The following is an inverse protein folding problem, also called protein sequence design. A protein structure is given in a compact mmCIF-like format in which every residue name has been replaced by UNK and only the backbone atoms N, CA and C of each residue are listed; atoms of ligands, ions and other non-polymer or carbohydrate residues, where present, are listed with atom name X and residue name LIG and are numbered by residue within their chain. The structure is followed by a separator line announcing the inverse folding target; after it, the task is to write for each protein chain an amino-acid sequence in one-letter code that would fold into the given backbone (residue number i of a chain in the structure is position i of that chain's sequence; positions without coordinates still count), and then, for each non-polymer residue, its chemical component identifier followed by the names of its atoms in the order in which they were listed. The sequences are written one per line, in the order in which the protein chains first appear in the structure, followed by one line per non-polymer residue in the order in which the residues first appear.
data_IF_496817749577
#
_entry.id   IF_496817749577
#
_cell.length_a   1.000
_cell.length_b   1.000
_cell.length_c   1.000
_cell.angle_alpha   90.00
_cell.angle_beta   90.00
_cell.angle_gamma   90.00
#
_symmetry.space_group_name_H-M   'P 1'
#
loop_
_entity.id
_entity.type
_entity.pdbx_description
1 polymer ?
#
# COMPACT_ATOMS: atom_id res chain seq x y z
N UNK A 1 -16.12 3.13 -16.25
CA UNK A 1 -16.35 4.18 -16.50
C UNK A 1 -16.72 4.94 -15.09
N UNK A 2 -16.33 5.57 -14.59
CA UNK A 2 -16.58 6.70 -13.25
C UNK A 2 -17.07 7.74 -13.95
N UNK A 3 -18.42 8.64 -12.95
CA UNK A 3 -19.51 9.54 -14.18
C UNK A 3 -19.49 9.69 -14.91
N UNK A 4 -19.86 8.73 -16.15
CA UNK A 4 -19.32 8.68 -17.30
C UNK A 4 -18.17 9.09 -18.17
N UNK A 5 -17.21 8.93 -17.67
CA UNK A 5 -15.60 9.62 -18.21
C UNK A 5 -15.14 7.93 -18.18
N UNK A 6 -14.27 7.64 -18.65
CA UNK A 6 -13.16 6.55 -19.05
C UNK A 6 -11.86 7.03 -18.51
N UNK A 7 -11.74 5.90 -17.00
CA UNK A 7 -11.09 6.66 -16.10
C UNK A 7 -8.75 5.96 -16.27
N UNK A 8 -9.71 4.67 -17.24
CA UNK A 8 -8.58 4.05 -17.61
C UNK A 8 -8.63 3.50 -18.72
N UNK A 9 -7.73 3.53 -20.01
CA UNK A 9 -8.18 2.34 -20.93
C UNK A 9 -7.02 1.50 -20.98
N UNK A 10 -6.66 0.17 -20.87
CA UNK A 10 -5.42 -0.39 -20.44
C UNK A 10 -6.29 -1.94 -20.13
N UNK A 11 -4.99 -3.09 -20.78
CA UNK A 11 -5.09 -4.35 -20.01
C UNK A 11 -5.64 -4.29 -18.75
N UNK A 12 -6.42 -5.42 -18.43
CA UNK A 12 -6.45 -5.90 -16.82
C UNK A 12 -5.40 -5.95 -15.96
N UNK A 13 -4.17 -6.63 -16.62
CA UNK A 13 -3.05 -6.52 -15.84
C UNK A 13 -2.66 -5.13 -15.78
N UNK A 14 -2.69 -3.75 -16.54
CA UNK A 14 -2.13 -2.83 -16.04
C UNK A 14 -3.19 -1.98 -15.21
N UNK A 15 -4.39 -2.21 -14.88
CA UNK A 15 -5.84 -1.70 -14.39
C UNK A 15 -5.30 -2.32 -13.04
N UNK A 16 -4.55 -3.45 -12.89
CA UNK A 16 -4.13 -3.83 -11.46
C UNK A 16 -2.81 -3.44 -11.26
N UNK A 17 -2.23 -3.77 -11.59
CA UNK A 17 -0.69 -3.57 -11.03
C UNK A 17 -0.20 -2.14 -11.51
N UNK A 18 -0.62 -0.98 -12.47
CA UNK A 18 -0.66 0.35 -12.32
C UNK A 18 -2.01 1.47 -12.41
N UNK A 19 -2.61 1.37 -11.38
CA UNK A 19 -3.74 2.46 -11.28
C UNK A 19 -3.47 3.75 -11.79
N UNK A 20 -4.57 4.63 -12.16
CA UNK A 20 -3.81 6.06 -12.54
C UNK A 20 -4.64 6.81 -11.65
N UNK A 21 -5.78 6.38 -10.80
CA UNK A 21 -6.20 6.94 -9.60
C UNK A 21 -6.93 6.11 -8.93
N UNK A 22 -7.43 6.42 -7.91
CA UNK A 22 -7.65 5.98 -6.56
C UNK A 22 -9.26 5.24 -6.87
N UNK A 23 -10.26 5.52 -7.60
CA UNK A 23 -11.44 4.80 -8.05
C UNK A 23 -10.98 3.65 -8.64
N UNK A 24 -9.90 3.85 -9.75
CA UNK A 24 -9.76 2.00 -10.20
C UNK A 24 -8.73 1.16 -8.89
N UNK A 25 -8.24 2.26 -8.29
CA UNK A 25 -7.44 1.46 -7.75
C UNK A 25 -8.41 0.22 -6.48
N UNK A 26 -9.58 1.39 -6.38
CA UNK A 26 -9.95 0.57 -5.35
C UNK A 26 -11.27 -0.17 -6.52
N UNK A 27 -11.45 -0.12 -7.54
CA UNK A 27 -12.11 -1.29 -7.91
C UNK A 27 -11.87 -2.20 -8.81
N UNK A 28 -9.97 -2.42 -8.96
CA UNK A 28 -10.04 -3.55 -9.42
C UNK A 28 -9.44 -4.62 -8.69
N UNK A 29 -9.45 -4.33 -7.03
CA UNK A 29 -9.06 -5.63 -6.68
C UNK A 29 -8.81 -4.98 -4.99
N UNK A 30 -8.36 -5.84 -3.90
CA UNK A 30 -7.87 -5.35 -3.08
C UNK A 30 -6.72 -4.37 -2.74
N UNK A 31 -6.77 -3.58 -1.78
CA UNK A 31 -5.63 -2.53 -2.11
C UNK A 31 -5.29 -1.94 -0.35
N UNK A 32 -4.18 -1.40 -0.22
CA UNK A 32 -4.45 -0.77 1.15
C UNK A 32 -3.93 0.67 0.28
N UNK A 33 -4.56 1.52 1.72
CA UNK A 33 -4.60 3.17 1.02
C UNK A 33 -4.13 3.50 2.33
N UNK A 34 -3.18 4.62 2.04
CA UNK A 34 -3.28 5.82 3.53
C UNK A 34 -3.23 7.11 2.69
N UNK A 35 -4.30 7.75 3.48
CA UNK A 35 -4.13 9.20 3.28
C UNK A 35 -3.25 10.02 3.63
N UNK A 36 -2.66 10.95 3.14
CA UNK A 36 -2.31 12.27 4.04
C UNK A 36 -1.85 13.24 2.89
N UNK A 37 -0.61 14.11 3.41
CA UNK A 37 -0.12 15.00 2.40
C UNK A 37 1.47 15.14 2.13
N UNK A 38 1.52 15.33 0.99
CA UNK A 38 2.99 15.59 0.14
C UNK A 38 4.01 16.40 1.21
N UNK A 39 4.56 15.90 1.46
CA UNK A 39 6.11 17.24 2.68
C UNK A 39 6.95 16.85 1.75
N UNK A 40 7.46 16.24 0.80
CA UNK A 40 8.39 16.63 -0.37
C UNK A 40 8.33 15.76 -1.68
N UNK A 41 9.16 16.48 -2.50
CA UNK A 41 9.10 15.97 -4.15
C UNK A 41 10.05 16.50 -4.49
N UNK A 42 10.96 14.75 -4.78
CA UNK A 42 12.22 15.23 -5.15
C UNK A 42 12.51 13.27 -6.01
N UNK A 43 13.66 13.23 -6.71
CA UNK A 43 14.07 12.25 -7.30
C UNK A 43 12.96 11.30 -8.33
N UNK A 44 11.66 11.77 -8.46
CA UNK A 44 11.12 10.98 -8.71
C UNK A 44 10.18 9.84 -7.77
N UNK A 45 10.58 10.32 -6.45
CA UNK A 45 9.49 10.16 -5.29
C UNK A 45 8.95 11.24 -4.67
N UNK A 46 7.93 10.63 -3.91
CA UNK A 46 7.39 11.86 -2.87
C UNK A 46 7.35 11.31 -1.44
N UNK A 47 7.61 12.14 -0.63
CA UNK A 47 7.31 11.58 1.17
C UNK A 47 5.63 12.41 1.37
N UNK A 48 5.03 11.26 1.84
CA UNK A 48 3.50 11.41 2.00
C UNK A 48 3.23 11.39 3.79
N UNK A 49 3.39 12.62 4.31
CA UNK A 49 2.97 12.75 5.63
C UNK A 49 1.43 12.42 6.45
N UNK A 50 1.03 11.12 6.88
CA UNK A 50 -0.13 10.31 7.45
C UNK A 50 -0.33 10.96 8.85
N UNK A 51 -1.60 11.17 8.84
CA UNK A 51 -2.13 11.89 10.18
C UNK A 51 -1.53 11.26 11.41
N UNK A 52 -0.77 9.84 11.54
CA UNK A 52 -0.37 9.68 12.75
C UNK A 52 0.99 10.21 12.57
N UNK A 53 1.65 11.40 12.02
CA UNK A 53 2.78 11.85 11.82
C UNK A 53 3.85 11.01 11.53
N UNK A 54 3.87 9.65 11.31
CA UNK A 54 4.32 9.11 9.99
C UNK A 54 4.89 9.61 8.89
N UNK A 55 6.15 9.34 8.11
CA UNK A 55 6.21 9.41 6.57
C UNK A 55 6.40 8.39 5.79
N UNK A 56 6.02 8.18 4.71
CA UNK A 56 5.87 6.89 3.85
C UNK A 56 6.29 7.47 2.03
N UNK A 57 7.50 6.55 1.77
CA UNK A 57 7.88 7.35 0.16
C UNK A 57 7.11 6.17 -1.00
N UNK A 58 6.63 7.28 -1.57
CA UNK A 58 5.69 6.50 -2.64
C UNK A 58 5.98 7.10 -4.24
N UNK A 59 5.49 6.43 -4.95
CA UNK A 59 5.74 7.15 -7.21
C UNK A 59 4.55 8.03 -7.02
N UNK A 60 5.20 9.47 -7.03
CA UNK A 60 3.86 10.33 -7.50
C UNK A 60 3.56 10.21 -8.53
N UNK A 61 1.76 9.72 -9.00
CA UNK A 61 1.23 9.53 -10.09
C UNK A 61 0.39 10.54 -10.66
N UNK A 62 -0.18 10.90 -9.35
CA UNK A 62 -1.41 12.61 -9.42
C UNK A 62 -0.61 13.33 -8.49
N UNK A 63 0.25 13.41 -8.52
CA UNK A 63 1.22 14.63 -7.34
C UNK A 63 1.61 16.03 -7.91
N UNK A 64 1.66 16.85 -7.94
CA UNK A 64 2.16 17.56 -8.62
C UNK A 64 3.45 18.52 -7.56
N UNK A 65 3.09 18.92 -6.61
CA UNK A 65 3.58 19.70 -5.56
C UNK A 65 3.41 19.55 -4.03
N UNK A 66 4.29 19.93 -3.64
CA UNK A 66 4.36 19.94 -1.96
C UNK A 66 3.10 20.28 -1.25
N UNK A 67 2.17 19.76 -0.41
CA UNK A 67 1.25 20.20 0.30
C UNK A 67 -0.09 19.30 -0.40
N UNK A 68 0.19 18.57 -1.53
CA UNK A 68 -0.92 18.32 -2.29
C UNK A 68 -0.89 17.25 -1.17
N UNK A 69 -2.76 16.83 -0.98
CA UNK A 69 -3.43 15.78 -0.37
C UNK A 69 -3.46 14.65 -1.27
N UNK A 70 -3.31 13.32 -1.08
CA UNK A 70 -3.14 12.45 -1.61
C UNK A 70 -3.31 11.20 -0.80
N UNK A 71 -4.05 10.19 -1.44
CA UNK A 71 -3.99 8.64 -1.25
C UNK A 71 -3.25 7.97 -1.82
N UNK A 72 -2.58 7.18 -1.02
CA UNK A 72 -1.22 6.07 -1.24
C UNK A 72 -1.97 4.78 -1.49
N UNK A 73 -1.84 3.99 -2.64
CA UNK A 73 -1.97 3.27 -2.52
C UNK A 73 -1.39 2.13 -2.86
N UNK A 74 -1.39 0.45 -2.29
CA UNK A 74 -0.13 -0.32 -1.91
C UNK A 74 -1.06 -1.57 -1.90
N UNK A 75 -0.93 -2.78 -2.98
CA UNK A 75 -1.09 -3.91 -3.16
C UNK A 75 -0.97 -4.72 -2.10
N UNK A 76 -1.81 -6.01 -1.60
CA UNK A 76 -1.32 -6.44 -0.50
C UNK A 76 -0.16 -7.53 -0.67
N UNK A 77 0.32 -7.92 -1.70
CA UNK A 77 0.99 -8.99 -2.41
C UNK A 77 2.06 -7.93 -2.66
N UNK A 78 2.53 -6.81 -2.55
CA UNK A 78 3.65 -6.20 -2.72
C UNK A 78 4.58 -5.80 -1.38
N UNK A 79 3.52 -5.84 -0.20
CA UNK A 79 4.75 -6.03 1.01
C UNK A 79 4.91 -6.69 1.72
N UNK A 80 6.31 -7.04 2.23
CA UNK A 80 6.82 -8.23 2.58
C UNK A 80 7.11 -8.02 4.35
N UNK A 81 6.72 -9.13 4.80
CA UNK A 81 7.03 -9.44 6.14
C UNK A 81 8.23 -9.42 6.38
N UNK A 82 9.20 -8.66 7.46
CA UNK A 82 10.53 -9.14 7.90
C UNK A 82 11.27 -8.95 6.57
N UNK A 83 11.41 -7.92 5.96
CA UNK A 83 12.11 -7.80 4.83
C UNK A 83 13.63 -8.15 5.40
N UNK A 84 14.74 -8.82 4.35
CA UNK A 84 16.26 -8.82 5.16
C UNK A 84 16.72 -7.93 3.93
N UNK A 85 16.09 -7.54 3.16
CA UNK A 85 16.88 -6.53 2.29
C UNK A 85 16.25 -4.86 3.07
N UNK A 86 17.16 -3.93 2.64
CA UNK A 86 16.58 -2.48 3.10
C UNK A 86 15.51 -1.97 1.78
N UNK A 87 14.59 -1.65 2.63
CA UNK A 87 13.60 -1.13 1.60
C UNK A 87 13.06 0.64 1.80
N UNK A 88 12.71 1.11 0.89
CA UNK A 88 12.43 2.27 1.01
C UNK A 88 11.45 2.60 1.89
N UNK A 89 10.21 1.62 2.54
CA UNK A 89 9.46 1.78 3.96
C UNK A 89 9.61 0.85 4.07
N UNK A 90 9.51 1.15 5.98
CA UNK A 90 9.21 -0.45 6.76
C UNK A 90 8.71 0.29 8.27
N UNK A 91 7.95 -0.41 8.19
CA UNK A 91 7.28 -0.13 9.47
C UNK A 91 6.60 -1.12 10.39
N UNK A 92 6.61 -1.23 11.71
CA UNK A 92 5.75 -2.35 12.40
C UNK A 92 5.04 -1.44 12.36
N UNK A 93 3.80 -3.09 12.60
CA UNK A 93 2.23 -3.67 12.50
C UNK A 93 2.02 -4.58 13.36
N UNK A 94 0.58 -4.62 14.02
CA UNK A 94 0.26 -5.59 15.00
C UNK A 94 -1.08 -6.38 14.32
N UNK A 95 -0.47 -7.22 14.00
CA UNK A 95 -1.34 -8.96 13.49
C UNK A 95 -2.94 -8.70 14.31
N UNK A 96 -3.71 -7.99 13.68
CA UNK A 96 -5.03 -8.15 14.64
C UNK A 96 -5.68 -9.56 13.69
N UNK A 97 -5.95 -10.16 12.35
CA UNK A 97 -6.08 -11.48 12.06
C UNK A 97 -5.41 -12.14 11.19
N UNK A 98 -5.32 -13.33 11.29
CA UNK A 98 -5.00 -13.86 10.13
C UNK A 98 -5.87 -15.70 9.78
N UNK A 99 -6.21 -15.33 8.39
CA UNK A 99 -6.89 -16.02 7.43
C UNK A 99 -5.97 -17.29 6.88
N UNK A 100 -6.09 -18.75 6.50
CA UNK A 100 -5.17 -19.18 5.79
C UNK A 100 -6.18 -19.59 4.68
N UNK A 101 -5.78 -19.50 3.58
CA UNK A 101 -6.19 -20.03 2.03
C UNK A 101 -5.10 -21.26 1.71
N UNK A 102 -5.66 -22.05 0.37
CA UNK A 102 -4.67 -22.81 -0.06
C UNK A 102 -3.20 -22.27 -0.30
N UNK A 103 -3.44 -21.54 -0.80
CA UNK A 103 -1.96 -21.38 -1.45
C UNK A 103 -1.35 -19.68 -0.73
N UNK A 104 -1.71 -19.07 0.11
CA UNK A 104 -1.44 -17.65 1.33
C UNK A 104 -2.24 -17.94 2.41
N UNK A 105 -1.34 -17.28 3.13
CA UNK A 105 -2.37 -16.51 3.86
C UNK A 105 -2.67 -15.31 4.80
N UNK A 106 -4.16 -14.49 4.51
CA UNK A 106 -4.15 -13.44 4.32
C UNK A 106 -4.29 -12.57 6.36
N UNK A 107 -3.23 -11.57 5.99
CA UNK A 107 -3.44 -11.05 7.50
C UNK A 107 -3.15 -9.52 7.72
N UNK A 108 -4.66 -9.06 8.26
CA UNK A 108 -4.91 -7.60 8.61
C UNK A 108 -4.22 -7.29 9.86
N UNK A 109 -3.54 -6.37 9.56
CA UNK A 109 -2.45 -5.71 10.59
C UNK A 109 -3.34 -4.40 10.66
N UNK A 110 -2.39 -3.98 12.09
CA UNK A 110 -2.81 -2.39 12.30
C UNK A 110 -1.68 -1.66 12.17
N UNK A 111 -1.34 -0.78 10.99
CA UNK A 111 0.23 -0.01 10.66
C UNK A 111 -0.20 1.40 10.08
N UNK A 112 0.07 2.15 11.22
CA UNK A 112 0.46 3.83 10.52
C UNK A 112 -0.90 4.21 11.10
N UNK A 113 -2.03 3.35 11.65
CA UNK A 113 -3.01 4.30 12.15
C UNK A 113 -4.32 3.34 10.85
N UNK A 114 -3.74 2.41 10.12
CA UNK A 114 -4.68 1.82 8.50
C UNK A 114 -4.81 0.20 9.89
N UNK A 115 -6.14 -0.03 10.10
CA UNK A 115 -6.25 -0.93 11.18
C UNK A 115 -6.80 -2.04 10.39
N UNK A 116 -7.11 -2.23 8.88
CA UNK A 116 -7.40 -3.27 7.98
C UNK A 116 -6.49 -2.61 6.62
N UNK A 117 -4.96 -3.18 6.84
CA UNK A 117 -3.96 -3.04 6.16
C UNK A 117 -3.94 -4.46 5.95
N UNK A 118 -3.99 -5.34 4.93
CA UNK A 118 -3.67 -6.55 4.27
C UNK A 118 -2.11 -6.86 3.64
N UNK A 119 -1.90 -7.87 3.96
CA UNK A 119 -0.95 -8.75 3.62
C UNK A 119 -1.24 -10.23 3.26
N UNK A 120 -0.58 -10.66 1.74
CA UNK A 120 -1.09 -12.24 1.41
C UNK A 120 0.52 -12.60 1.24
N UNK A 121 0.52 -13.50 2.39
CA UNK A 121 1.97 -13.99 2.38
C UNK A 121 1.50 -15.73 1.61
N UNK A 122 2.93 -15.82 0.89
CA UNK A 122 2.72 -17.21 0.13
C UNK A 122 2.98 -18.06 1.18
N UNK A 123 2.25 -19.53 0.89
CA UNK A 123 2.74 -20.66 2.46
C UNK A 123 3.90 -21.13 1.97
N UNK A 124 4.71 -20.35 0.98
CA UNK A 124 6.07 -21.10 0.10
C UNK A 124 6.61 -20.21 1.41
N UNK A 125 6.40 -18.96 1.69
CA UNK A 125 6.95 -17.72 2.84
C UNK A 125 7.05 -18.45 4.39
N UNK A 126 6.57 -19.46 4.32
CA UNK A 126 5.16 -19.18 5.78
C UNK A 126 6.39 -18.94 6.95
N UNK A 127 5.71 -18.51 8.08
CA UNK A 127 6.64 -18.16 8.72
C UNK A 127 5.58 -18.30 10.52
N UNK A 128 6.84 -18.64 11.44
CA UNK A 128 6.07 -19.45 12.57
C UNK A 128 5.85 -17.67 13.60
N UNK A 129 6.07 -17.34 13.07
CA UNK A 129 6.16 -15.80 14.20
C UNK A 129 4.75 -14.98 13.45
N UNK A 130 3.65 -15.75 12.76
CA UNK A 130 2.87 -14.88 12.22
C UNK A 130 1.07 -15.71 13.47
N UNK A 131 0.95 -14.54 14.26
CA UNK A 131 0.58 -14.86 15.35
C UNK A 131 -0.53 -14.21 15.25
N UNK A 132 -1.99 -13.58 16.03
CA UNK A 132 -2.71 -12.95 16.35
C UNK A 132 -1.58 -11.92 17.85
N UNK A 133 -1.60 -10.62 17.60
CA UNK A 133 -1.19 -9.78 18.41
C UNK A 133 0.62 -9.51 18.56
N UNK A 134 0.91 -9.94 17.43
CA UNK A 134 2.30 -10.10 17.80
C UNK A 134 3.00 -8.80 17.08
N UNK A 135 4.16 -8.13 16.82
CA UNK A 135 4.08 -6.98 16.21
C UNK A 135 5.25 -7.55 14.66
N UNK A 136 5.08 -7.39 14.03
CA UNK A 136 6.00 -7.57 12.73
C UNK A 136 6.76 -6.30 12.28
N UNK A 137 7.75 -6.48 11.05
CA UNK A 137 7.62 -5.13 10.46
C UNK A 137 7.71 -5.40 8.85
N UNK A 138 7.05 -4.63 8.49
CA UNK A 138 6.61 -4.50 7.11
C UNK A 138 7.44 -3.98 6.47
N UNK A 139 7.40 -4.10 5.25
CA UNK A 139 8.56 -3.21 3.81
C UNK A 139 7.73 -3.32 2.69
N UNK A 140 7.98 -2.22 1.78
CA UNK A 140 7.58 -1.78 0.85
C UNK A 140 8.51 -0.67 -0.01
N UNK A 141 8.63 -0.83 -1.01
CA UNK A 141 9.25 -0.16 -1.96
C UNK A 141 8.50 1.20 -2.61
N UNK A 142 8.76 1.92 -2.66
CA UNK A 142 7.99 3.43 -3.06
C UNK A 142 7.57 3.01 -4.30
N UNK A 143 8.03 2.56 -5.69
CA UNK A 143 7.80 1.98 -7.04
C UNK A 143 6.33 1.83 -6.44
N UNK A 144 6.11 0.73 -5.62
CA UNK A 144 4.93 -0.12 -5.20
C UNK A 144 3.97 0.30 -4.57
N UNK A 145 4.07 1.73 -3.99
CA UNK A 145 3.33 2.49 -3.71
C UNK A 145 2.73 3.98 -4.28
N UNK A 146 1.88 3.92 -4.83
CA UNK A 146 1.68 4.89 -5.83
C UNK A 146 0.55 6.25 -4.90
N UNK A 147 0.55 7.88 -4.97
CA UNK A 147 0.68 8.26 -4.52
C UNK A 147 -0.50 9.13 -5.46
N UNK A 148 -1.74 8.90 -5.37
CA UNK A 148 -2.33 9.08 -6.46
C UNK A 148 -3.82 9.89 -6.06
N UNK A 149 -4.76 10.48 -6.65
CA UNK A 149 -5.93 11.27 -6.14
C UNK A 149 -5.88 11.09 -4.52
N UNK A 150 -6.63 12.35 -3.77
CA UNK A 150 -7.35 12.10 -2.66
C UNK A 150 -8.71 11.39 -2.25
N UNK A 151 -8.94 11.02 -3.23
CA UNK A 151 -10.83 10.14 -3.26
C UNK A 151 -10.97 8.87 -3.50
#
# INVERSE_FOLDING_TARGET
FNDGKVQQLSSPDKLYEEPVNSFVAGFIGENNTFSGEVSDVSGGKCKVKLQSGAEIIANPIKIKSKGDKTKVSLRPERAIIDPEEKMDNKHKGKIEEVIYHGDHARVRLNLLGNKDFILKVPNSSARMDIKLGNEINVGWNSKDARALDPK
#
